data_IF_879411363212
#
_entry.id   IF_879411363212
#
_cell.length_a   1.000
_cell.length_b   1.000
_cell.length_c   1.000
_cell.angle_alpha   90.00
_cell.angle_beta   90.00
_cell.angle_gamma   90.00
#
_symmetry.space_group_name_H-M   'P 1'
#
loop_
_entity.id
_entity.type
_entity.pdbx_description
1 polymer ?
#
# COMPACT_ATOMS: atom_id res chain seq x y z
N UNK A 1 -12.18 -45.80 -37.67
CA UNK A 1 -11.35 -45.68 -37.48
C UNK A 1 -11.10 -43.65 -37.58
N UNK A 2 -11.25 -42.83 -36.97
CA UNK A 2 -10.96 -41.34 -36.88
C UNK A 2 -9.73 -41.14 -35.60
N UNK A 3 -8.50 -40.74 -36.67
CA UNK A 3 -7.59 -40.27 -36.06
C UNK A 3 -8.23 -39.01 -35.43
N UNK A 4 -8.02 -38.30 -34.56
CA UNK A 4 -7.86 -37.33 -33.30
C UNK A 4 -7.15 -36.57 -33.39
N UNK A 5 -6.37 -35.51 -33.62
CA UNK A 5 -5.51 -34.75 -33.84
C UNK A 5 -5.47 -34.03 -32.71
N UNK A 6 -4.64 -34.41 -31.84
CA UNK A 6 -4.04 -33.80 -30.23
C UNK A 6 -3.81 -32.18 -31.23
N UNK A 7 -4.45 -31.16 -30.84
CA UNK A 7 -3.85 -29.58 -30.58
C UNK A 7 -3.28 -29.56 -29.59
N UNK A 8 -2.01 -29.34 -29.64
CA UNK A 8 -0.77 -28.75 -28.58
C UNK A 8 -0.94 -27.03 -28.78
N UNK A 9 -1.72 -26.59 -27.50
CA UNK A 9 -2.37 -25.40 -27.59
C UNK A 9 -0.53 -24.62 -27.00
N UNK A 10 0.46 -24.09 -27.56
CA UNK A 10 1.51 -22.96 -27.33
C UNK A 10 0.68 -22.20 -26.33
N UNK A 11 0.82 -22.20 -25.05
CA UNK A 11 0.93 -21.42 -24.10
C UNK A 11 2.19 -20.29 -24.68
N UNK A 12 1.98 -19.33 -25.14
CA UNK A 12 2.79 -18.08 -25.31
C UNK A 12 3.05 -17.72 -24.12
N UNK A 13 3.93 -17.69 -23.19
CA UNK A 13 4.06 -16.89 -22.41
C UNK A 13 4.81 -15.74 -23.34
N UNK A 14 4.23 -14.89 -23.16
CA UNK A 14 4.84 -13.21 -23.11
C UNK A 14 5.52 -12.69 -22.24
N UNK A 15 7.06 -13.71 -22.25
CA UNK A 15 8.20 -12.59 -21.62
C UNK A 15 7.92 -11.50 -22.46
N UNK A 16 7.53 -10.66 -21.85
CA UNK A 16 7.60 -9.35 -22.40
C UNK A 16 7.92 -8.68 -21.22
N UNK A 17 9.58 -8.61 -21.14
CA UNK A 17 10.56 -7.54 -20.79
C UNK A 17 10.11 -6.69 -21.10
N UNK A 18 9.13 -5.83 -20.01
CA UNK A 18 8.85 -4.52 -20.19
C UNK A 18 10.26 -3.96 -19.76
N UNK A 19 11.10 -3.07 -20.28
CA UNK A 19 12.28 -2.77 -20.34
C UNK A 19 11.47 -1.31 -19.78
N UNK A 20 11.57 -1.22 -18.75
CA UNK A 20 11.04 0.45 -18.20
C UNK A 20 12.32 1.04 -17.50
N UNK A 21 12.53 1.21 -18.89
CA UNK A 21 13.31 3.15 -19.13
C UNK A 21 12.43 4.12 -18.77
N UNK A 22 12.47 4.66 -17.65
CA UNK A 22 11.65 5.55 -17.42
C UNK A 22 12.01 6.76 -18.26
N UNK A 23 11.04 7.74 -18.86
CA UNK A 23 10.97 8.99 -19.66
C UNK A 23 11.90 9.69 -19.49
N UNK A 24 12.26 9.97 -18.21
CA UNK A 24 13.24 10.61 -17.71
C UNK A 24 14.71 9.85 -17.77
N UNK A 25 14.93 8.90 -17.89
CA UNK A 25 16.52 8.46 -18.23
C UNK A 25 16.67 8.28 -19.62
N UNK A 26 15.80 8.72 -20.25
CA UNK A 26 16.28 9.17 -21.98
C UNK A 26 16.17 10.64 -22.19
N UNK A 27 16.26 11.68 -21.07
CA UNK A 27 16.45 12.95 -20.54
C UNK A 27 17.70 13.00 -21.05
N UNK A 28 19.08 12.79 -22.02
CA UNK A 28 20.03 12.84 -22.16
C UNK A 28 20.56 13.88 -21.75
N UNK A 29 21.49 14.26 -20.80
CA UNK A 29 21.99 15.16 -19.52
C UNK A 29 22.79 15.84 -20.70
N UNK A 30 23.65 15.22 -21.66
CA UNK A 30 23.96 16.31 -22.58
C UNK A 30 22.94 16.91 -23.74
N UNK A 31 21.92 16.58 -23.88
CA UNK A 31 20.76 17.82 -24.41
C UNK A 31 20.82 19.19 -23.73
N UNK A 32 21.24 19.21 -22.22
CA UNK A 32 20.50 20.28 -21.59
C UNK A 32 21.68 21.04 -20.40
N UNK A 33 22.28 20.54 -20.38
CA UNK A 33 23.71 20.77 -19.56
C UNK A 33 24.22 21.62 -20.39
N UNK A 34 24.67 21.74 -21.65
CA UNK A 34 25.02 23.16 -22.38
C UNK A 34 24.52 21.84 -23.92
N UNK A 35 23.05 22.86 -24.41
CA UNK A 35 22.61 22.33 -26.10
C UNK A 35 24.32 22.83 -26.99
N UNK A 36 24.67 22.23 -28.30
CA UNK A 36 25.57 22.15 -28.87
C UNK A 36 25.57 24.18 -29.21
N UNK A 37 24.15 23.92 -29.24
CA UNK A 37 24.22 25.88 -29.91
C UNK A 37 24.59 26.58 -29.52
N UNK A 38 24.27 26.45 -27.90
CA UNK A 38 24.73 27.53 -26.82
C UNK A 38 26.47 27.44 -26.79
N UNK A 39 27.00 26.43 -27.54
CA UNK A 39 28.79 26.75 -27.17
C UNK A 39 28.98 27.81 -28.24
N UNK A 40 28.35 27.86 -29.19
CA UNK A 40 28.90 29.15 -29.75
C UNK A 40 28.79 30.52 -29.56
N UNK A 41 27.71 30.45 -28.37
CA UNK A 41 27.59 32.19 -27.73
C UNK A 41 28.87 32.31 -26.94
N UNK A 42 29.59 31.19 -26.35
CA UNK A 42 30.07 31.77 -25.02
C UNK A 42 31.45 32.06 -25.59
N UNK A 43 31.63 33.12 -24.70
CA UNK A 43 32.80 34.02 -25.27
C UNK A 43 34.47 33.17 -25.03
N UNK A 44 34.83 33.12 -25.98
CA UNK A 44 36.38 32.69 -25.70
C UNK A 44 37.00 32.12 -24.50
N UNK A 45 37.00 32.87 -23.77
CA UNK A 45 37.68 33.25 -22.17
C UNK A 45 36.69 32.61 -20.91
N UNK A 46 36.39 32.32 -21.32
CA UNK A 46 35.09 31.67 -20.54
C UNK A 46 34.59 30.14 -20.91
N UNK A 47 35.09 29.80 -21.93
CA UNK A 47 35.00 28.00 -22.60
C UNK A 47 35.15 27.23 -21.39
N UNK A 48 36.85 27.27 -20.95
CA UNK A 48 37.19 26.62 -19.65
C UNK A 48 36.25 26.45 -19.08
N UNK A 49 35.86 27.56 -18.60
CA UNK A 49 35.27 27.76 -16.80
C UNK A 49 34.07 26.75 -17.29
N UNK A 50 33.18 27.24 -18.37
CA UNK A 50 31.67 26.92 -18.34
C UNK A 50 32.11 25.21 -18.86
N UNK A 51 33.00 24.71 -19.27
CA UNK A 51 33.09 23.01 -19.36
C UNK A 51 33.39 22.68 -18.17
N UNK A 52 34.28 23.46 -17.53
CA UNK A 52 34.15 22.54 -15.77
C UNK A 52 33.25 22.61 -15.05
N UNK A 53 32.59 24.06 -15.16
CA UNK A 53 30.76 23.47 -14.76
C UNK A 53 30.19 22.35 -15.46
N UNK A 54 30.16 22.46 -16.39
CA UNK A 54 29.32 21.38 -17.31
C UNK A 54 30.27 19.83 -16.55
N UNK A 55 31.22 19.91 -16.58
CA UNK A 55 31.80 18.37 -15.97
C UNK A 55 30.93 17.95 -14.35
N UNK A 56 31.13 19.08 -13.72
CA UNK A 56 30.93 18.93 -12.56
C UNK A 56 29.58 18.55 -12.04
N UNK A 57 28.56 19.57 -12.94
CA UNK A 57 27.56 19.27 -12.73
C UNK A 57 26.57 17.92 -13.26
N UNK A 58 27.65 17.10 -14.52
CA UNK A 58 27.29 15.98 -14.65
C UNK A 58 28.12 14.88 -14.06
N UNK A 59 28.61 14.91 -12.95
CA UNK A 59 29.52 14.26 -11.93
C UNK A 59 28.37 14.23 -10.64
N UNK A 60 28.02 15.70 -10.41
CA UNK A 60 26.78 15.57 -9.02
C UNK A 60 25.64 15.14 -10.20
N UNK A 61 25.11 14.55 -10.71
CA UNK A 61 23.87 13.95 -11.58
C UNK A 61 24.64 13.06 -11.50
N UNK A 62 25.37 11.82 -11.90
CA UNK A 62 25.78 10.89 -11.94
C UNK A 62 25.99 10.46 -10.46
N UNK A 63 26.25 11.08 -9.13
CA UNK A 63 26.38 10.34 -8.25
C UNK A 63 25.04 10.14 -7.37
N UNK A 64 23.98 11.39 -8.17
CA UNK A 64 23.11 11.38 -7.39
C UNK A 64 21.62 9.89 -7.58
N UNK A 65 21.96 9.76 -9.23
CA UNK A 65 21.87 8.65 -10.22
C UNK A 65 21.80 7.01 -9.35
N UNK A 66 23.22 7.33 -8.93
CA UNK A 66 23.63 5.97 -8.65
C UNK A 66 23.82 5.88 -7.29
N UNK A 67 23.85 6.83 -6.24
CA UNK A 67 23.98 7.02 -4.55
C UNK A 67 22.89 6.86 -3.99
N UNK A 68 21.74 8.00 -4.90
CA UNK A 68 20.67 8.63 -3.91
C UNK A 68 19.33 8.24 -4.34
N UNK A 69 19.29 8.11 -5.81
CA UNK A 69 18.02 7.70 -6.50
C UNK A 69 17.52 5.82 -6.27
N UNK A 70 18.37 5.14 -5.70
CA UNK A 70 18.38 3.78 -5.66
C UNK A 70 18.17 3.64 -4.20
N UNK A 71 18.64 4.11 -3.28
CA UNK A 71 17.93 4.46 -1.64
C UNK A 71 16.85 4.25 -1.72
N UNK A 72 16.28 5.99 -2.57
CA UNK A 72 14.89 6.20 -2.55
C UNK A 72 14.21 5.65 -3.32
N UNK A 73 14.22 5.03 -4.15
CA UNK A 73 13.70 3.75 -4.84
C UNK A 73 13.17 2.69 -3.68
N UNK A 74 14.41 2.03 -2.96
CA UNK A 74 14.24 1.26 -2.29
C UNK A 74 12.91 1.33 -0.85
N UNK A 75 13.38 3.03 -0.37
CA UNK A 75 12.28 3.22 0.43
C UNK A 75 10.85 3.55 -0.41
N UNK A 76 10.94 4.19 -1.47
CA UNK A 76 9.33 4.12 -2.32
C UNK A 76 9.09 2.94 -2.70
N UNK A 77 9.76 1.32 -3.42
CA UNK A 77 9.33 0.28 -3.29
C UNK A 77 9.05 -0.30 -1.96
N UNK A 78 9.53 0.41 -0.60
CA UNK A 78 8.86 -0.56 0.81
C UNK A 78 7.29 -0.25 0.76
N UNK A 79 7.52 1.62 0.83
CA UNK A 79 6.48 2.19 1.03
C UNK A 79 5.25 1.40 0.21
N UNK A 80 5.23 1.04 -0.89
CA UNK A 80 4.26 0.11 -1.93
C UNK A 80 4.05 -0.67 -1.40
N UNK A 81 5.45 -1.24 -1.15
CA UNK A 81 5.16 -2.87 -0.41
C UNK A 81 3.87 -3.10 0.70
N UNK A 82 3.94 -2.24 1.47
CA UNK A 82 3.45 -2.24 2.95
C UNK A 82 2.37 -1.69 2.69
N UNK A 83 1.69 -0.69 1.99
CA UNK A 83 0.73 0.17 1.46
C UNK A 83 -0.36 -1.34 0.67
N UNK A 84 0.21 -2.27 0.04
CA UNK A 84 -0.42 -3.21 -0.60
C UNK A 84 -0.81 -4.08 0.26
N UNK A 85 0.12 -4.63 1.28
CA UNK A 85 -0.14 -5.73 1.96
C UNK A 85 -0.88 -5.24 2.93
N UNK A 86 -1.00 -3.66 3.64
CA UNK A 86 -1.75 -3.08 4.61
C UNK A 86 -3.57 -3.49 3.89
N UNK A 87 -3.78 -3.08 2.78
CA UNK A 87 -5.25 -3.30 1.80
C UNK A 87 -5.07 -4.74 1.69
N UNK A 88 -4.58 -5.48 1.48
CA UNK A 88 -4.95 -7.23 1.27
C UNK A 88 -4.93 -8.13 2.22
N UNK A 89 -4.14 -7.39 3.78
CA UNK A 89 -4.17 -7.97 4.70
C UNK A 89 -5.25 -7.61 5.94
N UNK A 90 -4.63 -6.22 6.49
CA UNK A 90 -4.57 -5.74 7.73
C UNK A 90 -6.38 -5.03 7.68
N UNK A 91 -6.99 -4.76 5.98
CA UNK A 91 -7.67 -3.92 6.10
C UNK A 91 -9.04 -4.95 5.55
N UNK A 92 -8.37 -5.81 4.87
CA UNK A 92 -9.23 -6.88 4.78
C UNK A 92 -9.83 -7.68 6.66
N UNK A 93 -8.75 -7.78 7.01
CA UNK A 93 -9.60 -8.26 8.86
C UNK A 93 -10.24 -7.30 9.28
N UNK A 94 -9.60 -5.88 9.30
CA UNK A 94 -10.58 -5.36 9.74
C UNK A 94 -12.24 -4.60 9.30
N UNK A 95 -12.05 -5.43 7.86
CA UNK A 95 -13.58 -5.38 7.38
C UNK A 95 -14.51 -6.66 7.73
N UNK A 96 -13.87 -7.63 7.40
CA UNK A 96 -14.38 -9.45 8.68
C UNK A 96 -14.92 -9.27 9.87
N UNK A 97 -14.07 -8.28 11.12
CA UNK A 97 -14.10 -8.20 12.42
C UNK A 97 -15.45 -7.16 12.40
N UNK A 98 -15.33 -6.06 11.29
CA UNK A 98 -16.42 -5.37 11.85
C UNK A 98 -17.73 -5.48 10.63
N UNK A 99 -17.77 -6.79 9.70
CA UNK A 99 -18.82 -7.19 9.65
C UNK A 99 -19.36 -8.50 10.74
N UNK A 100 -18.64 -9.04 11.50
CA UNK A 100 -19.07 -9.74 12.24
C UNK A 100 -19.57 -8.87 13.30
N UNK A 101 -18.90 -8.32 13.91
CA UNK A 101 -19.46 -7.29 15.01
C UNK A 101 -21.07 -6.74 14.45
N UNK A 102 -21.03 -6.00 13.10
CA UNK A 102 -22.44 -5.45 13.16
C UNK A 102 -23.48 -6.96 13.34
N UNK A 103 -23.48 -7.72 12.94
CA UNK A 103 -23.82 -9.15 12.74
C UNK A 103 -24.37 -9.48 14.28
N UNK A 104 -23.17 -9.53 15.52
CA UNK A 104 -23.83 -9.54 16.61
C UNK A 104 -24.37 -8.33 17.49
N UNK A 105 -24.06 -7.23 16.62
CA UNK A 105 -25.27 -6.54 17.49
C UNK A 105 -26.66 -6.50 16.71
N UNK A 106 -26.99 -6.61 15.29
CA UNK A 106 -28.09 -7.38 14.98
C UNK A 106 -28.98 -8.16 16.11
N UNK A 107 -28.14 -9.20 15.91
CA UNK A 107 -28.49 -10.39 16.60
C UNK A 107 -29.17 -10.31 18.20
N UNK A 108 -28.54 -9.42 18.66
CA UNK A 108 -28.92 -9.08 19.93
C UNK A 108 -29.78 -7.89 20.19
N UNK A 109 -29.69 -7.24 19.46
CA UNK A 109 -31.41 -6.18 18.97
C UNK A 109 -32.24 -7.22 18.78
N UNK A 110 -32.20 -8.04 18.00
CA UNK A 110 -33.66 -8.90 17.46
C UNK A 110 -34.10 -9.74 18.75
N UNK A 111 -33.09 -10.39 19.68
CA UNK A 111 -33.68 -11.02 20.86
C UNK A 111 -33.90 -10.09 21.63
N UNK A 112 -33.56 -8.64 21.77
CA UNK A 112 -33.78 -7.91 22.66
C UNK A 112 -35.45 -7.37 22.28
N UNK A 113 -36.05 -7.55 20.81
CA UNK A 113 -36.66 -7.14 20.62
C UNK A 113 -37.78 -8.16 20.94
N UNK A 114 -37.79 -9.65 20.64
CA UNK A 114 -38.14 -10.56 21.05
C UNK A 114 -38.60 -10.78 22.72
N UNK A 115 -37.80 -10.56 23.57
CA UNK A 115 -37.93 -10.23 24.82
C UNK A 115 -39.51 -9.10 24.94
N UNK A 116 -39.02 -7.96 24.57
CA UNK A 116 -40.12 -7.39 24.57
C UNK A 116 -41.92 -7.47 23.90
N UNK A 117 -41.56 -8.36 22.64
CA UNK A 117 -42.82 -8.64 22.14
C UNK A 117 -43.57 -10.00 23.09
N UNK A 118 -42.75 -10.64 23.91
CA UNK A 118 -43.06 -11.38 24.72
C UNK A 118 -44.46 -11.20 25.74
N UNK A 119 -45.42 -12.08 25.87
CA UNK A 119 -46.71 -11.74 26.39
C UNK A 119 -46.92 -12.60 27.62
N UNK A 120 -46.11 -14.25 27.78
CA UNK A 120 -46.65 -14.80 28.93
C UNK A 120 -44.83 -14.71 29.76
N UNK A 121 -45.51 -14.84 31.01
CA UNK A 121 -43.81 -14.54 31.79
C UNK A 121 -43.02 -15.75 31.41
N UNK A 122 -43.48 -16.78 31.03
CA UNK A 122 -42.70 -18.38 30.52
C UNK A 122 -42.06 -17.66 29.11
N UNK A 123 -42.69 -17.02 28.47
CA UNK A 123 -41.67 -16.71 27.28
C UNK A 123 -40.87 -15.76 27.12
N UNK A 124 -41.34 -14.38 28.54
CA UNK A 124 -40.28 -13.96 28.37
C UNK A 124 -38.85 -14.34 29.21
N UNK A 125 -39.15 -15.57 30.23
CA UNK A 125 -37.52 -16.16 30.38
C UNK A 125 -37.02 -16.68 29.83
N UNK A 126 -37.83 -17.89 28.83
CA UNK A 126 -36.97 -18.54 27.48
C UNK A 126 -36.34 -17.49 27.03
N UNK A 127 -37.20 -16.08 26.79
CA UNK A 127 -36.18 -15.28 25.78
C UNK A 127 -35.43 -14.50 25.77
N UNK A 128 -35.59 -13.79 27.22
CA UNK A 128 -34.30 -13.04 28.62
C UNK A 128 -32.91 -14.04 28.14
N UNK A 129 -33.04 -15.43 28.62
CA UNK A 129 -32.26 -15.92 28.23
C UNK A 129 -30.99 -16.42 27.00
N UNK A 130 -32.08 -15.96 26.16
CA UNK A 130 -31.14 -15.75 24.65
C UNK A 130 -30.67 -14.47 24.69
N UNK A 131 -31.52 -13.31 25.01
CA UNK A 131 -31.15 -12.15 24.71
C UNK A 131 -29.48 -12.25 25.74
N UNK A 132 -29.35 -12.90 26.59
CA UNK A 132 -27.97 -12.70 27.34
C UNK A 132 -27.14 -12.99 27.01
N UNK A 133 -27.48 -14.28 26.02
CA UNK A 133 -26.50 -14.89 25.23
C UNK A 133 -25.81 -14.06 24.32
N UNK A 134 -26.93 -13.08 23.36
CA UNK A 134 -26.69 -12.31 22.57
C UNK A 134 -25.60 -11.42 23.17
N UNK A 135 -25.70 -10.79 24.22
CA UNK A 135 -25.20 -9.68 25.06
C UNK A 135 -23.74 -10.51 25.10
N UNK A 136 -23.42 -11.44 25.61
CA UNK A 136 -22.23 -12.18 25.99
C UNK A 136 -20.89 -11.92 24.83
N UNK A 137 -21.97 -12.55 23.61
CA UNK A 137 -21.42 -12.82 22.37
C UNK A 137 -21.20 -11.40 21.95
N UNK A 138 -21.55 -10.07 21.98
CA UNK A 138 -21.54 -8.98 21.50
C UNK A 138 -20.34 -8.17 22.70
N UNK A 139 -20.09 -8.36 23.84
CA UNK A 139 -19.04 -8.32 24.74
C UNK A 139 -17.75 -8.69 24.36
N UNK A 140 -17.92 -10.00 23.82
CA UNK A 140 -16.85 -10.69 23.31
C UNK A 140 -16.09 -9.70 22.06
N UNK A 141 -17.28 -9.78 20.71
CA UNK A 141 -16.99 -8.95 19.92
C UNK A 141 -16.29 -7.54 19.91
N UNK A 142 -16.85 -7.28 21.22
CA UNK A 142 -16.52 -5.57 21.58
C UNK A 142 -14.94 -5.15 22.20
N UNK A 143 -14.64 -6.51 23.16
CA UNK A 143 -13.52 -6.64 23.56
C UNK A 143 -12.73 -7.13 22.57
N UNK A 144 -12.90 -7.66 21.45
CA UNK A 144 -12.05 -8.05 20.59
C UNK A 144 -11.75 -6.68 19.22
N UNK A 145 -12.30 -5.97 19.15
CA UNK A 145 -12.09 -4.74 18.29
C UNK A 145 -11.19 -4.20 19.28
N UNK A 146 -11.55 -3.83 20.81
CA UNK A 146 -10.71 -2.61 21.51
C UNK A 146 -9.41 -3.06 21.68
N UNK A 147 -9.50 -4.51 21.70
CA UNK A 147 -7.69 -5.38 21.73
C UNK A 147 -7.09 -5.02 20.60
N UNK A 148 -7.61 -5.01 19.49
CA UNK A 148 -6.95 -5.15 18.09
C UNK A 148 -6.98 -3.47 17.63
N UNK A 149 -7.55 -2.12 18.31
CA UNK A 149 -7.19 -1.26 17.53
C UNK A 149 -5.90 -0.45 18.51
N UNK A 150 -5.58 -0.91 19.79
CA UNK A 150 -4.71 -0.69 20.57
C UNK A 150 -3.09 -1.15 19.96
N UNK A 151 -2.73 -2.01 19.64
CA UNK A 151 -1.86 -2.78 18.67
C UNK A 151 -1.47 -1.95 17.44
N UNK A 152 -2.47 -0.95 16.77
CA UNK A 152 -2.15 -0.57 15.55
C UNK A 152 -1.73 1.16 15.77
N UNK A 153 -1.86 1.96 16.84
CA UNK A 153 -1.05 2.91 16.77
C UNK A 153 0.18 3.34 17.37
N UNK A 154 1.03 1.85 17.81
CA UNK A 154 2.37 1.84 18.15
C UNK A 154 3.18 1.68 16.99
N UNK A 155 2.61 1.11 15.69
CA UNK A 155 3.41 0.45 14.73
C UNK A 155 3.54 1.49 13.53
N UNK A 156 2.46 2.32 14.13
CA UNK A 156 2.58 3.72 12.61
C UNK A 156 3.50 4.99 13.34
N UNK A 157 3.90 5.40 14.30
CA UNK A 157 4.87 5.94 15.00
C UNK A 157 6.43 5.52 14.77
N UNK A 158 6.07 3.53 15.19
CA UNK A 158 7.63 3.35 14.62
C UNK A 158 8.00 3.29 13.27
N UNK A 159 7.09 3.53 12.05
CA UNK A 159 7.27 3.64 10.84
C UNK A 159 7.48 4.49 10.07
N UNK A 160 7.31 5.72 10.75
CA UNK A 160 7.20 7.31 10.45
C UNK A 160 8.24 8.09 11.23
N UNK A 161 9.23 7.22 12.84
CA UNK A 161 10.12 8.24 12.92
C UNK A 161 11.42 7.91 12.28
N UNK A 162 11.50 7.65 11.15
CA UNK A 162 13.16 7.41 10.56
C UNK A 162 12.72 8.53 9.43
N UNK A 163 11.57 9.19 9.02
CA UNK A 163 11.65 10.35 8.44
C UNK A 163 11.86 11.70 9.08
N UNK A 164 12.03 12.25 9.80
CA UNK A 164 12.30 13.02 10.53
C UNK A 164 14.00 13.57 10.70
N UNK A 165 14.96 12.58 10.21
CA UNK A 165 16.28 13.01 10.10
C UNK A 165 16.55 13.67 8.98
N UNK A 166 16.76 14.92 8.26
CA UNK A 166 17.28 15.64 7.21
C UNK A 166 18.43 15.82 7.64
N UNK A 167 19.35 15.66 6.77
CA UNK A 167 21.14 16.67 7.26
C UNK A 167 21.30 17.79 6.52
#
# INVERSE_FOLDING_TARGET
MRKGRRFIGKNEKSTGSISSRKPWEELNIEKYICPPMFQEFVPQDKIEKVAKICSILENAAKCKREYQEPVLQIKKRACIRHLRRFDSLEYKALTEHREVFNQAKYSMDMAKHDVKQAKTTEQIERRAVLYQQQVEVFDEQCNKITSSSQIREIRLSEVFADYDDEP
#
